data_IF_207886933998
#
_entry.id   IF_207886933998
#
_cell.length_a   1.000
_cell.length_b   1.000
_cell.length_c   1.000
_cell.angle_alpha   90.00
_cell.angle_beta   90.00
_cell.angle_gamma   90.00
#
_symmetry.space_group_name_H-M   'P 1'
#
loop_
_entity.id
_entity.type
_entity.pdbx_description
1 polymer ?
#
# COMPACT_ATOMS: atom_id res chain seq x y z
N UNK A 1 59.42 -12.27 37.98
CA UNK A 1 59.21 -11.90 36.61
C UNK A 1 57.75 -11.97 35.81
N UNK A 2 56.89 -10.74 35.84
CA UNK A 2 55.64 -10.41 35.56
C UNK A 2 55.05 -10.79 34.61
N UNK A 3 54.43 -11.41 33.60
CA UNK A 3 54.06 -11.09 32.76
C UNK A 3 52.71 -10.53 32.44
N UNK A 4 53.35 -9.73 31.46
CA UNK A 4 51.99 -8.55 31.03
C UNK A 4 51.05 -9.40 29.71
N UNK A 5 50.00 -9.64 30.02
CA UNK A 5 48.94 -9.85 28.81
C UNK A 5 47.74 -9.97 29.37
N UNK A 6 47.39 -8.79 29.19
CA UNK A 6 45.34 -8.62 29.61
C UNK A 6 45.16 -6.68 29.24
N UNK A 7 45.28 -6.60 28.09
CA UNK A 7 44.99 -5.45 27.58
C UNK A 7 44.40 -5.43 26.08
N UNK A 8 44.15 -6.81 25.22
CA UNK A 8 43.60 -6.62 23.96
C UNK A 8 41.97 -6.94 24.04
N UNK A 9 41.59 -7.01 25.32
CA UNK A 9 39.50 -7.20 25.37
C UNK A 9 39.10 -5.66 25.36
N UNK A 10 39.82 -4.89 25.63
CA UNK A 10 39.14 -3.41 25.69
C UNK A 10 39.12 -2.51 24.77
N UNK A 11 39.20 -2.96 23.31
CA UNK A 11 39.48 -2.14 22.06
C UNK A 11 38.52 -2.97 21.21
N UNK A 12 37.69 -3.73 22.08
CA UNK A 12 36.17 -4.30 21.13
C UNK A 12 34.65 -3.80 21.43
N UNK A 13 34.64 -2.73 22.20
CA UNK A 13 33.60 -2.34 22.79
C UNK A 13 32.98 -1.00 22.06
N UNK A 14 33.81 -0.17 21.52
CA UNK A 14 33.47 1.17 20.96
C UNK A 14 33.13 1.38 19.60
N UNK A 15 33.03 0.76 18.68
CA UNK A 15 32.49 1.09 17.35
C UNK A 15 31.38 0.79 17.02
N UNK A 16 30.21 -0.02 17.20
CA UNK A 16 29.41 -0.44 16.92
C UNK A 16 28.16 0.66 16.90
N UNK A 17 28.60 1.94 17.11
CA UNK A 17 27.73 3.14 16.98
C UNK A 17 27.98 3.83 15.72
N UNK A 18 28.56 3.07 14.86
CA UNK A 18 28.52 3.92 13.40
C UNK A 18 27.11 4.24 13.07
N UNK A 19 27.16 5.74 13.41
CA UNK A 19 26.39 6.94 12.23
C UNK A 19 25.02 6.92 11.90
N UNK A 20 24.22 6.86 12.70
CA UNK A 20 22.87 6.46 12.80
C UNK A 20 21.74 7.35 11.65
N UNK A 21 22.66 8.67 10.39
CA UNK A 21 21.67 9.06 9.42
C UNK A 21 21.49 9.08 8.48
N UNK A 22 22.24 7.69 7.73
CA UNK A 22 22.03 6.95 6.67
C UNK A 22 21.03 5.87 6.47
N UNK A 23 21.46 5.29 7.64
CA UNK A 23 20.33 4.38 7.92
C UNK A 23 19.15 4.40 8.36
N UNK A 24 18.75 5.23 8.80
CA UNK A 24 17.32 5.37 9.42
C UNK A 24 15.82 5.54 8.19
N UNK A 25 16.43 6.16 6.86
CA UNK A 25 15.33 6.01 5.50
C UNK A 25 15.73 4.52 5.41
N UNK A 26 16.84 4.15 5.20
CA UNK A 26 17.33 2.79 4.16
C UNK A 26 16.19 1.67 5.18
N UNK A 27 16.55 1.97 6.26
CA UNK A 27 15.66 0.59 7.16
C UNK A 27 14.50 0.90 7.17
N UNK A 28 13.53 2.46 6.86
CA UNK A 28 12.34 2.41 7.15
C UNK A 28 11.57 1.80 5.75
N UNK A 29 12.17 2.20 4.63
CA UNK A 29 12.17 1.68 3.43
C UNK A 29 12.45 0.15 3.30
N UNK A 30 12.97 -0.30 4.03
CA UNK A 30 13.07 -2.37 3.67
C UNK A 30 12.13 -2.89 5.07
N UNK A 31 12.09 -2.26 5.92
CA UNK A 31 10.89 -2.31 6.78
C UNK A 31 9.36 -2.49 5.83
N UNK A 32 8.93 -1.41 5.23
CA UNK A 32 7.78 -1.27 4.72
C UNK A 32 7.89 -2.91 3.04
N UNK A 33 8.95 -2.63 2.86
CA UNK A 33 9.21 -4.09 1.55
C UNK A 33 9.22 -5.62 2.26
N UNK A 34 9.39 -5.39 3.41
CA UNK A 34 9.54 -6.99 4.15
C UNK A 34 7.81 -7.36 4.58
N UNK A 35 7.02 -5.88 5.17
CA UNK A 35 5.86 -6.30 5.28
C UNK A 35 4.95 -6.61 4.14
N UNK A 36 5.70 -6.65 2.68
CA UNK A 36 4.91 -6.99 1.48
C UNK A 36 4.52 -8.29 1.27
N UNK A 37 5.88 -8.86 1.78
CA UNK A 37 6.00 -10.44 1.70
C UNK A 37 4.36 -11.56 1.93
N UNK A 38 4.06 -10.91 3.28
CA UNK A 38 2.69 -11.85 3.47
C UNK A 38 1.69 -10.86 3.52
N UNK A 39 1.17 -9.66 3.17
CA UNK A 39 0.62 -8.49 3.39
C UNK A 39 -0.50 -8.87 2.08
N UNK A 40 -1.80 -9.13 2.35
CA UNK A 40 -2.79 -8.75 1.62
C UNK A 40 -2.53 -7.83 0.05
N UNK A 41 -3.22 -7.89 -1.03
CA UNK A 41 -2.98 -7.10 -2.16
C UNK A 41 -2.83 -5.61 -1.89
N UNK A 42 -4.15 -4.79 -1.60
CA UNK A 42 -4.17 -3.42 -0.83
C UNK A 42 -2.78 -2.88 -0.05
N UNK A 43 -2.93 -3.98 1.37
CA UNK A 43 -1.44 -3.28 2.04
C UNK A 43 -0.18 -3.00 1.28
N UNK A 44 0.30 -4.82 0.43
CA UNK A 44 1.42 -4.37 -0.66
C UNK A 44 1.17 -2.69 -1.29
N UNK A 45 0.45 -2.29 -2.09
CA UNK A 45 0.32 -1.21 -2.64
C UNK A 45 0.50 -0.45 -1.88
N UNK A 46 -0.11 -0.30 -0.14
CA UNK A 46 0.32 0.89 0.81
C UNK A 46 1.75 0.93 0.77
N UNK A 47 2.38 -0.25 1.47
CA UNK A 47 3.85 -0.45 1.90
C UNK A 47 4.70 0.06 0.69
N UNK A 48 4.41 -0.11 -0.58
CA UNK A 48 5.65 0.00 -1.77
C UNK A 48 5.32 1.61 -2.08
N UNK A 49 4.12 2.13 -2.21
CA UNK A 49 3.50 3.16 -1.97
C UNK A 49 4.39 4.31 -1.32
N UNK A 50 3.76 4.17 0.33
CA UNK A 50 4.96 4.65 1.31
C UNK A 50 6.07 4.77 1.38
N UNK A 51 6.73 3.51 0.77
CA UNK A 51 8.46 3.57 0.93
C UNK A 51 8.98 4.15 -0.39
N UNK A 52 8.22 4.17 -1.62
CA UNK A 52 8.56 5.17 -2.97
C UNK A 52 8.19 6.75 -2.44
N UNK A 53 7.31 6.99 -1.19
CA UNK A 53 7.34 8.44 -1.31
C UNK A 53 8.58 8.68 -0.05
N UNK A 54 8.92 8.20 0.45
CA UNK A 54 10.47 7.89 1.63
C UNK A 54 11.66 8.45 0.63
N UNK A 55 11.44 8.52 -0.42
CA UNK A 55 12.82 8.55 -1.32
C UNK A 55 12.67 10.35 -1.34
N UNK A 56 13.80 10.92 -1.13
CA UNK A 56 13.98 12.39 -2.12
C UNK A 56 13.33 12.33 -3.51
N UNK A 57 13.21 13.15 -3.55
CA UNK A 57 12.88 14.06 -5.55
C UNK A 57 14.17 13.03 -6.52
N UNK A 58 15.23 13.66 -6.05
CA UNK A 58 16.78 13.10 -6.95
C UNK A 58 16.70 11.53 -6.92
N UNK A 59 16.42 10.96 -5.64
CA UNK A 59 16.30 9.52 -5.85
C UNK A 59 15.16 8.50 -6.72
N UNK A 60 14.07 9.60 -6.32
CA UNK A 60 12.50 9.24 -7.37
C UNK A 60 13.31 9.17 -8.38
N UNK A 61 14.31 10.12 -9.18
CA UNK A 61 13.77 10.76 -10.50
C UNK A 61 15.04 9.75 -11.26
N UNK A 62 16.32 10.11 -10.73
CA UNK A 62 17.16 8.26 -10.82
C UNK A 62 16.48 7.47 -10.77
N UNK A 63 15.66 6.58 -10.28
CA UNK A 63 14.64 5.37 -10.17
C UNK A 63 13.88 5.28 -11.35
N UNK A 64 13.40 6.70 -11.70
CA UNK A 64 12.01 7.09 -12.71
C UNK A 64 11.20 6.58 -11.87
N UNK A 65 10.97 6.83 -10.63
CA UNK A 65 9.61 6.45 -9.83
C UNK A 65 8.66 8.25 -9.96
N UNK A 66 7.69 7.38 -10.45
CA UNK A 66 6.23 9.02 -10.49
C UNK A 66 6.06 9.27 -9.52
N UNK A 67 6.70 10.36 -8.42
CA UNK A 67 5.84 10.56 -6.97
C UNK A 67 4.53 10.93 -7.01
N UNK A 68 4.39 11.64 -8.18
CA UNK A 68 2.70 11.59 -8.52
C UNK A 68 1.97 10.69 -8.51
N UNK A 69 2.11 9.45 -9.60
CA UNK A 69 1.53 8.45 -9.55
C UNK A 69 1.47 7.71 -8.18
N UNK A 70 2.29 7.73 -7.41
CA UNK A 70 2.14 6.92 -6.29
C UNK A 70 1.75 7.75 -4.88
N UNK A 71 1.29 8.60 -5.27
CA UNK A 71 0.69 9.65 -4.51
C UNK A 71 -0.61 9.19 -4.71
N UNK A 72 -0.87 9.10 -6.02
CA UNK A 72 -2.32 8.81 -6.31
C UNK A 72 -2.56 7.50 -5.81
N UNK A 73 -2.03 6.71 -6.31
CA UNK A 73 -1.89 4.86 -6.00
C UNK A 73 -2.49 4.46 -4.37
N UNK A 74 -1.26 5.11 -3.70
CA UNK A 74 -1.75 5.44 -2.37
C UNK A 74 -3.14 5.85 -1.48
N UNK A 75 -3.54 6.76 -2.07
CA UNK A 75 -5.34 7.41 -1.73
C UNK A 75 -6.03 6.46 -2.40
N UNK A 76 -5.84 5.81 -3.54
CA UNK A 76 -6.70 5.31 -3.91
C UNK A 76 -6.75 3.70 -2.97
N UNK A 77 -5.56 3.16 -3.11
CA UNK A 77 -5.87 2.26 -2.07
C UNK A 77 -5.72 2.57 -0.58
N UNK A 78 -5.72 3.25 -0.27
CA UNK A 78 -5.68 3.43 1.24
C UNK A 78 -7.35 3.65 1.51
N UNK A 79 -8.04 4.37 0.72
CA UNK A 79 -9.39 4.61 0.50
C UNK A 79 -9.93 3.18 0.48
N UNK A 80 -10.12 2.26 -0.64
CA UNK A 80 -10.25 0.68 -1.35
C UNK A 80 -9.96 -0.34 0.74
N UNK A 81 -8.79 0.09 1.15
CA UNK A 81 -8.37 -0.87 2.72
C UNK A 81 -9.67 -0.38 3.62
N UNK A 82 -10.01 0.96 3.47
CA UNK A 82 -10.95 1.36 4.89
C UNK A 82 -12.41 1.75 4.44
N UNK A 83 -13.28 0.99 3.93
CA UNK A 83 -14.52 1.16 3.53
C UNK A 83 -15.08 1.08 4.81
N UNK A 84 -16.39 1.87 4.85
CA UNK A 84 -17.33 2.30 5.38
C UNK A 84 -17.68 1.08 5.74
N UNK A 85 -18.56 0.13 6.21
CA UNK A 85 -19.66 -1.11 6.49
C UNK A 85 -20.75 -0.35 6.95
N UNK A 86 -21.70 -0.46 6.68
CA UNK A 86 -23.09 -0.59 7.18
C UNK A 86 -23.79 -1.77 7.49
N UNK A 87 -24.36 -2.49 8.46
CA UNK A 87 -25.07 -3.65 8.26
C UNK A 87 -26.31 -3.02 7.93
N UNK A 88 -27.07 -3.63 7.32
CA UNK A 88 -28.64 -3.59 6.69
C UNK A 88 -29.22 -5.36 7.14
N UNK A 89 -30.58 -4.96 6.79
CA UNK A 89 -31.45 -6.19 6.99
C UNK A 89 -31.11 -7.64 5.62
N UNK A 90 -30.51 -7.08 4.47
CA UNK A 90 -30.15 -7.38 3.90
C UNK A 90 -28.52 -8.03 3.27
N UNK A 91 -28.05 -7.87 4.63
CA UNK A 91 -26.23 -8.20 4.48
C UNK A 91 -25.56 -6.99 4.76
N UNK A 92 -24.77 -6.65 4.33
CA UNK A 92 -23.69 -5.16 4.41
C UNK A 92 -23.19 -4.89 3.28
N UNK A 93 -23.57 -3.29 3.38
CA UNK A 93 -23.49 -2.48 2.14
C UNK A 93 -21.86 -1.72 2.20
N UNK A 94 -21.58 -1.74 1.15
CA UNK A 94 -20.10 -1.03 1.46
C UNK A 94 -19.84 -0.11 0.60
N UNK A 95 -19.17 0.91 1.35
CA UNK A 95 -19.11 2.21 1.17
C UNK A 95 -17.33 2.95 0.77
N UNK A 96 -17.08 3.14 0.06
CA UNK A 96 -16.01 3.99 -0.46
C UNK A 96 -16.07 4.96 -1.18
N UNK A 97 -15.33 6.34 -0.64
CA UNK A 97 -15.28 7.59 -1.14
C UNK A 97 -14.15 7.54 -1.85
N UNK A 98 -14.54 7.79 -2.88
CA UNK A 98 -13.38 8.55 -4.35
C UNK A 98 -13.59 9.49 -4.30
N UNK A 99 -14.01 10.51 -3.75
CA UNK A 99 -14.20 11.88 -3.75
C UNK A 99 -13.09 13.11 -3.35
N UNK A 100 -12.66 13.75 -4.19
CA UNK A 100 -11.36 14.72 -4.22
C UNK A 100 -10.36 13.83 -5.02
N UNK A 101 -10.42 12.90 -5.64
CA UNK A 101 -9.27 12.43 -6.09
C UNK A 101 -9.69 13.16 -7.66
N UNK A 102 -8.67 12.87 -8.63
CA UNK A 102 -8.49 12.92 -9.92
C UNK A 102 -8.89 11.89 -10.83
N UNK A 103 -10.30 11.83 -11.30
CA UNK A 103 -11.07 11.22 -11.67
C UNK A 103 -10.46 10.47 -12.95
N UNK A 104 -10.15 11.42 -13.95
CA UNK A 104 -9.70 10.86 -15.36
C UNK A 104 -8.38 10.34 -15.06
N UNK A 105 -7.27 10.95 -14.17
CA UNK A 105 -6.28 9.96 -14.06
C UNK A 105 -6.30 8.67 -13.00
N UNK A 106 -6.83 8.57 -11.94
CA UNK A 106 -6.66 8.01 -10.69
C UNK A 106 -7.81 6.73 -10.95
N UNK A 107 -9.04 7.40 -11.56
CA UNK A 107 -10.40 6.09 -11.13
C UNK A 107 -10.86 5.65 -12.82
N UNK A 108 -10.86 6.60 -13.87
CA UNK A 108 -11.31 6.23 -15.03
C UNK A 108 -10.61 5.31 -15.41
N UNK A 109 -8.88 4.82 -15.65
CA UNK A 109 -8.15 3.59 -16.20
C UNK A 109 -8.69 2.54 -15.74
N UNK A 110 -9.27 2.58 -14.94
CA UNK A 110 -9.65 0.70 -13.83
C UNK A 110 -11.36 0.89 -13.83
N UNK A 111 -12.02 2.11 -13.21
CA UNK A 111 -12.63 1.67 -13.00
C UNK A 111 -14.07 1.07 -13.93
N UNK A 112 -14.76 -0.07 -13.32
CA UNK A 112 -15.52 -0.82 -14.89
C UNK A 112 -17.13 -0.61 -14.07
N UNK A 113 -18.02 -0.40 -14.97
CA UNK A 113 -19.12 0.15 -14.62
C UNK A 113 -20.46 -1.15 -14.23
N UNK A 114 -19.66 -2.37 -14.04
CA UNK A 114 -19.94 -3.60 -13.65
C UNK A 114 -20.14 -4.07 -12.32
N UNK A 115 -19.71 -2.49 -11.41
CA UNK A 115 -19.83 -3.50 -10.04
C UNK A 115 -21.31 -3.20 -9.61
N UNK A 116 -21.31 -4.38 -8.42
CA UNK A 116 -22.85 -4.63 -7.96
C UNK A 116 -23.09 -3.87 -7.03
N UNK A 117 -24.25 -3.11 -7.62
CA UNK A 117 -24.67 -2.18 -5.83
C UNK A 117 -25.66 -3.41 -5.67
N UNK A 118 -26.01 -2.83 -4.22
CA UNK A 118 -27.66 -3.19 -3.57
C UNK A 118 -28.44 -2.22 -3.79
N UNK A 119 -29.50 -2.63 -4.51
CA UNK A 119 -30.76 -2.29 -4.76
C UNK A 119 -31.55 -3.11 -4.42
N UNK A 120 -33.17 -2.27 -4.08
CA UNK A 120 -34.25 -3.11 -4.26
C UNK A 120 -34.77 -3.60 -5.59
N UNK A 121 -35.03 -5.07 -6.00
CA UNK A 121 -35.37 -4.87 -6.89
C UNK A 121 -36.59 -4.23 -8.03
N UNK A 122 -37.29 -3.41 -7.11
CA UNK A 122 -38.02 -2.55 -7.82
C UNK A 122 -37.51 -1.39 -8.30
N UNK A 123 -36.50 -0.52 -8.00
CA UNK A 123 -35.88 0.30 -8.21
C UNK A 123 -34.97 0.49 -9.04
N UNK A 124 -34.06 -1.26 -9.80
CA UNK A 124 -33.59 -1.50 -10.99
C UNK A 124 -33.48 -0.79 -11.99
N UNK A 125 -34.90 -0.97 -12.79
CA UNK A 125 -34.88 -0.54 -14.30
C UNK A 125 -35.10 1.18 -13.89
N UNK A 126 -35.61 1.69 -13.13
CA UNK A 126 -35.27 3.45 -12.93
C UNK A 126 -33.80 3.96 -12.52
N UNK A 127 -32.98 3.39 -11.91
CA UNK A 127 -31.66 3.51 -11.95
C UNK A 127 -30.86 3.00 -13.11
N UNK A 128 -31.13 2.35 -14.04
CA UNK A 128 -30.59 2.09 -15.07
C UNK A 128 -30.17 3.27 -15.74
N UNK A 129 -31.68 4.09 -16.71
CA UNK A 129 -31.89 5.55 -16.46
C UNK A 129 -31.45 6.77 -15.99
N UNK A 130 -31.19 6.80 -14.80
CA UNK A 130 -30.59 7.50 -14.06
C UNK A 130 -29.01 7.66 -13.98
N UNK A 131 -28.62 6.70 -14.31
CA UNK A 131 -26.80 6.11 -14.00
C UNK A 131 -26.30 6.72 -15.69
N UNK A 132 -27.19 6.65 -16.83
CA UNK A 132 -26.71 7.34 -18.05
C UNK A 132 -27.06 8.90 -18.14
N UNK A 133 -28.05 9.28 -17.34
CA UNK A 133 -28.37 10.85 -17.52
C UNK A 133 -26.71 11.21 -16.31
N UNK A 134 -25.96 10.77 -15.63
CA UNK A 134 -24.78 11.13 -14.32
C UNK A 134 -23.86 11.22 -15.59
N UNK A 135 -22.94 12.58 -14.78
CA UNK A 135 -21.53 12.98 -14.90
C UNK A 135 -20.66 11.29 -14.56
N UNK A 136 -19.66 11.04 -15.43
CA UNK A 136 -18.55 9.87 -14.38
C UNK A 136 -18.19 9.82 -13.08
N UNK A 137 -18.12 10.99 -12.62
CA UNK A 137 -18.04 11.24 -11.35
C UNK A 137 -19.30 10.68 -10.51
N UNK A 138 -19.89 11.51 -10.94
CA UNK A 138 -21.54 11.30 -10.34
C UNK A 138 -22.02 10.09 -10.06
N UNK A 139 -21.54 9.19 -11.08
CA UNK A 139 -21.64 7.57 -11.11
C UNK A 139 -20.84 6.64 -10.69
N UNK A 140 -19.54 7.29 -10.62
CA UNK A 140 -18.94 6.61 -9.45
C UNK A 140 -18.85 6.88 -8.25
N UNK A 141 -19.08 8.03 -7.35
CA UNK A 141 -19.71 7.76 -6.39
C UNK A 141 -21.17 7.50 -5.99
N UNK A 142 -21.78 7.34 -6.75
CA UNK A 142 -23.36 7.01 -6.71
C UNK A 142 -23.05 5.10 -6.24
N UNK A 143 -22.50 4.54 -7.38
CA UNK A 143 -22.01 3.30 -7.22
C UNK A 143 -21.08 2.96 -6.15
N UNK A 144 -20.02 3.73 -5.42
CA UNK A 144 -19.28 3.62 -4.73
C UNK A 144 -19.57 3.84 -2.78
N UNK A 145 -21.31 4.34 -3.17
CA UNK A 145 -22.07 4.44 -2.04
C UNK A 145 -22.77 3.78 -1.79
N UNK A 146 -23.07 2.23 -2.64
CA UNK A 146 -24.41 1.42 -2.69
C UNK A 146 -23.50 -0.09 -2.77
N UNK A 147 -21.97 -0.48 -2.38
CA UNK A 147 -21.80 -1.74 -3.31
C UNK A 147 -22.38 -2.59 -1.86
N UNK A 148 -22.85 -4.24 -2.91
CA UNK A 148 -22.57 -5.14 -2.14
C UNK A 148 -21.30 -5.82 -1.94
N UNK A 149 -20.98 -6.77 -0.62
CA UNK A 149 -19.84 -6.85 -0.72
C UNK A 149 -19.02 -7.67 -2.02
N UNK A 150 -20.02 -8.26 -2.59
CA UNK A 150 -19.50 -8.85 -4.02
C UNK A 150 -19.00 -7.75 -4.81
N UNK A 151 -20.07 -6.71 -5.17
CA UNK A 151 -19.15 -5.46 -5.74
C UNK A 151 -18.11 -4.86 -5.53
N UNK A 152 -17.93 -4.49 -4.04
CA UNK A 152 -16.92 -4.06 -3.45
C UNK A 152 -15.47 -4.66 -3.74
N UNK A 153 -15.75 -6.19 -3.49
CA UNK A 153 -14.49 -6.95 -4.00
C UNK A 153 -14.22 -7.05 -5.21
N UNK A 154 -15.00 -6.87 -6.52
CA UNK A 154 -14.74 -6.51 -7.75
C UNK A 154 -14.15 -5.11 -7.99
N UNK A 155 -14.98 -4.41 -7.36
CA UNK A 155 -13.75 -3.19 -7.60
C UNK A 155 -12.33 -2.67 -7.26
N UNK A 156 -12.26 -3.61 -5.71
CA UNK A 156 -10.53 -4.09 -5.53
C UNK A 156 -10.37 -4.43 -6.19
N UNK A 157 -10.47 -5.92 -6.94
CA UNK A 157 -10.08 -6.31 -7.96
C UNK A 157 -9.43 -5.83 -9.14
N UNK A 158 -10.79 -5.04 -9.68
CA UNK A 158 -10.09 -3.88 -10.80
C UNK A 158 -8.86 -2.91 -10.67
N UNK A 159 -8.94 -3.17 -9.78
CA UNK A 159 -7.66 -1.71 -9.01
C UNK A 159 -6.49 -2.00 -9.18
N UNK A 160 -6.59 -3.37 -8.12
CA UNK A 160 -5.17 -4.25 -8.46
C UNK A 160 -4.66 -4.61 -9.66
N UNK A 161 -5.75 -5.44 -10.62
CA UNK A 161 -5.72 -5.76 -11.94
C UNK A 161 -4.42 -4.68 -12.98
N UNK A 162 -4.95 -2.98 -12.54
CA UNK A 162 -4.92 -2.04 -13.37
C UNK A 162 -3.20 -1.38 -12.63
N UNK A 163 -3.20 -1.88 -10.89
CA UNK A 163 -1.70 -1.28 -10.46
C UNK A 163 -0.76 -2.31 -10.12
N UNK A 164 -1.04 -3.62 -10.37
CA UNK A 164 -0.05 -4.54 -9.48
C UNK A 164 1.44 -4.47 -10.54
N UNK A 165 1.45 -4.13 -11.75
CA UNK A 165 2.97 -4.71 -12.46
C UNK A 165 3.83 -3.32 -12.07
N UNK A 166 2.59 -2.11 -12.33
CA UNK A 166 3.55 -0.87 -11.55
C UNK A 166 3.91 -0.82 -10.38
N UNK A 167 3.19 -1.55 -9.08
CA UNK A 167 3.30 -1.77 -7.95
C UNK A 167 4.94 -2.47 -7.59
N UNK A 168 4.98 -3.64 -8.31
CA UNK A 168 5.85 -4.42 -7.97
C UNK A 168 7.41 -4.07 -8.82
N UNK A 169 7.31 -3.40 -10.41
CA UNK A 169 8.07 -2.53 -10.68
C UNK A 169 8.64 -1.56 -9.93
N UNK A 170 8.00 -0.91 -8.98
CA UNK A 170 8.36 0.22 -8.01
C UNK A 170 8.66 -0.53 -6.66
N UNK A 171 9.07 -1.85 -6.30
CA UNK A 171 8.89 -2.19 -5.26
C UNK A 171 10.64 -2.85 -5.89
N UNK A 172 10.56 -3.64 -7.24
CA UNK A 172 12.10 -3.77 -7.30
C UNK A 172 13.09 -2.50 -7.58
N UNK A 173 12.40 -1.46 -7.89
CA UNK A 173 13.29 -0.54 -7.88
C UNK A 173 13.92 0.36 -6.48
N UNK A 174 12.92 0.01 -5.74
CA UNK A 174 13.08 0.59 -4.28
C UNK A 174 14.10 -0.51 -3.72
N UNK A 175 14.24 -2.04 -4.08
CA UNK A 175 14.84 -3.05 -3.68
C UNK A 175 16.55 -2.32 -3.48
N UNK A 176 16.99 -2.18 -4.85
CA UNK A 176 17.78 -1.63 -5.27
C UNK A 176 18.93 -0.65 -4.40
N UNK A 177 17.95 -0.01 -3.58
CA UNK A 177 18.37 1.51 -2.53
C UNK A 177 18.50 0.74 -1.63
N UNK A 178 18.55 -0.46 -1.38
CA UNK A 178 18.64 -1.22 0.31
C UNK A 178 19.95 -2.17 -0.03
N UNK A 179 20.81 -2.36 1.20
CA UNK A 179 22.34 -3.02 1.44
C UNK A 179 21.74 -3.93 1.70
N UNK A 180 23.03 -5.42 1.26
CA UNK A 180 22.27 -6.35 1.87
C UNK A 180 22.25 -6.61 3.38
N UNK A 181 23.09 -6.24 3.88
CA UNK A 181 23.39 -5.54 5.29
C UNK A 181 22.40 -5.23 6.16
N UNK A 182 21.45 -3.94 5.54
CA UNK A 182 20.04 -3.84 6.19
C UNK A 182 18.90 -4.76 5.57
N UNK A 183 18.80 -5.50 4.80
CA UNK A 183 18.12 -6.31 4.32
C UNK A 183 18.27 -7.82 5.27
N UNK A 184 19.33 -8.02 5.71
CA UNK A 184 19.50 -9.45 6.61
C UNK A 184 18.90 -8.95 7.93
N UNK A 185 19.57 -8.12 8.54
CA UNK A 185 19.67 -7.19 9.76
C UNK A 185 18.01 -7.32 10.15
N UNK A 186 17.51 -6.57 9.60
CA UNK A 186 15.97 -5.91 9.48
C UNK A 186 14.77 -7.59 9.38
N UNK A 187 15.13 -8.37 8.61
CA UNK A 187 14.84 -9.70 8.06
C UNK A 187 14.78 -10.25 9.13
N UNK A 188 15.79 -10.59 10.39
CA UNK A 188 16.50 -11.54 11.48
C UNK A 188 15.61 -11.34 12.21
N UNK A 189 14.96 -9.53 12.47
CA UNK A 189 14.77 -9.06 13.74
C UNK A 189 13.08 -9.18 13.31
N UNK A 190 12.54 -9.05 12.08
CA UNK A 190 10.81 -9.63 12.34
C UNK A 190 10.53 -11.00 12.55
N UNK A 191 11.28 -11.72 12.05
CA UNK A 191 11.43 -13.21 12.48
C UNK A 191 11.68 -13.31 13.47
N UNK A 192 12.12 -12.67 14.15
CA UNK A 192 12.78 -13.38 16.10
C UNK A 192 11.45 -12.68 16.61
N UNK A 193 10.70 -11.24 16.28
CA UNK A 193 10.03 -11.27 16.73
C UNK A 193 8.00 -11.32 16.68
N UNK A 194 8.49 -12.68 15.43
CA UNK A 194 7.13 -13.50 15.00
C UNK A 194 7.45 -14.49 16.08
N UNK A 195 8.23 -15.55 16.20
CA UNK A 195 8.69 -16.42 17.02
C UNK A 195 8.69 -16.39 18.59
N UNK A 196 8.49 -15.01 19.10
CA UNK A 196 8.38 -14.87 20.53
C UNK A 196 6.56 -14.44 20.93
N UNK A 197 6.31 -14.04 19.42
CA UNK A 197 4.61 -13.51 19.86
C UNK A 197 3.47 -15.02 19.37
N UNK A 198 4.41 -16.15 19.03
CA UNK A 198 3.86 -17.49 19.23
C UNK A 198 4.21 -17.69 20.47
N UNK A 199 4.53 -18.03 21.13
CA UNK A 199 5.55 -18.65 22.36
C UNK A 199 5.07 -18.14 23.91
#
# INVERSE_FOLDING_TARGET
MTTPARDEDRMRADSFFQRPSFNAKERLICSHLIETINAKPLETVLHVTRAALLLDPDTRARLSIDGKQMRGLFSVAYRLANPAIKPDHSGKTYRVSLRNLDHKRLVKPWFKEHVMVKLPESDMEKHVELLKSMSFESRVQWITDRMSEVGYHTLVGCFLDWCMARVQETAGKLATTISPETYGELFRMVTERRRRADT
#
